data_IF_607323979876
#
_entry.id   IF_607323979876
#
_cell.length_a   1.000
_cell.length_b   1.000
_cell.length_c   1.000
_cell.angle_alpha   90.00
_cell.angle_beta   90.00
_cell.angle_gamma   90.00
#
_symmetry.space_group_name_H-M   'P 1'
#
loop_
_entity.id
_entity.type
_entity.pdbx_description
1 polymer ?
#
# COMPACT_ATOMS: atom_id res chain seq x y z
N UNK A 1 -27.80 -33.67 -36.10
CA UNK A 1 -26.39 -32.43 -36.00
C UNK A 1 -27.16 -31.79 -35.78
N UNK A 2 -27.11 -31.04 -34.41
CA UNK A 2 -27.46 -29.61 -33.46
C UNK A 2 -26.63 -28.87 -33.52
N UNK A 3 -26.77 -27.53 -33.56
CA UNK A 3 -25.78 -26.83 -32.85
C UNK A 3 -26.48 -25.71 -31.68
N UNK A 4 -25.81 -25.94 -30.95
CA UNK A 4 -26.02 -25.26 -29.60
C UNK A 4 -25.76 -23.88 -29.84
N UNK A 5 -25.98 -22.90 -30.17
CA UNK A 5 -25.02 -21.52 -29.60
C UNK A 5 -24.69 -21.25 -28.02
N UNK A 6 -23.40 -20.89 -28.13
CA UNK A 6 -23.03 -20.19 -26.44
C UNK A 6 -23.23 -18.76 -26.32
N UNK A 7 -24.35 -18.12 -26.04
CA UNK A 7 -24.89 -16.90 -25.43
C UNK A 7 -23.26 -16.49 -24.37
N UNK A 8 -22.39 -15.76 -25.35
CA UNK A 8 -21.50 -15.45 -23.90
C UNK A 8 -22.16 -14.10 -23.78
N UNK A 9 -22.49 -13.80 -22.20
CA UNK A 9 -22.73 -13.09 -21.72
C UNK A 9 -21.42 -12.11 -21.23
N UNK A 10 -20.91 -11.22 -21.75
CA UNK A 10 -20.14 -10.16 -21.57
C UNK A 10 -20.33 -9.23 -20.32
N UNK A 11 -20.34 -9.66 -19.46
CA UNK A 11 -20.23 -8.67 -17.69
C UNK A 11 -19.37 -7.66 -18.30
N UNK A 12 -19.70 -6.37 -19.12
CA UNK A 12 -18.43 -5.08 -18.90
C UNK A 12 -18.65 -4.99 -17.61
N UNK A 13 -17.58 -4.77 -17.13
CA UNK A 13 -17.11 -4.10 -15.78
C UNK A 13 -17.26 -2.67 -16.49
N UNK A 14 -18.07 -2.04 -15.14
CA UNK A 14 -18.56 -0.48 -15.28
C UNK A 14 -17.08 0.33 -15.49
N UNK A 15 -16.73 1.05 -16.71
CA UNK A 15 -15.42 1.93 -16.55
C UNK A 15 -15.73 3.33 -15.34
N UNK A 16 -15.10 3.05 -14.51
CA UNK A 16 -14.71 3.90 -13.59
C UNK A 16 -14.92 5.73 -14.28
N UNK A 17 -16.46 5.88 -13.58
CA UNK A 17 -16.43 7.52 -14.39
C UNK A 17 -15.31 8.62 -13.39
N UNK A 18 -14.45 8.74 -14.07
CA UNK A 18 -13.33 10.15 -13.59
C UNK A 18 -14.14 10.84 -12.58
N UNK A 19 -13.23 10.99 -11.75
CA UNK A 19 -13.67 11.33 -10.48
C UNK A 19 -13.44 12.62 -10.57
N UNK A 20 -14.67 13.67 -10.78
CA UNK A 20 -15.10 14.53 -10.38
C UNK A 20 -14.56 14.94 -9.29
N UNK A 21 -13.70 15.85 -8.51
CA UNK A 21 -12.93 15.72 -7.45
C UNK A 21 -14.82 16.40 -6.42
N UNK A 22 -14.72 15.41 -5.52
CA UNK A 22 -16.15 15.74 -4.48
C UNK A 22 -15.86 16.91 -3.81
N UNK A 23 -14.75 17.49 -4.06
CA UNK A 23 -14.76 18.78 -3.50
C UNK A 23 -15.64 19.62 -4.40
N UNK A 24 -17.04 19.76 -3.80
CA UNK A 24 -18.28 20.80 -3.50
C UNK A 24 -19.13 20.20 -2.21
N UNK A 25 -18.42 20.32 -1.19
CA UNK A 25 -19.26 19.71 -0.18
C UNK A 25 -20.17 21.27 0.24
N UNK A 26 -20.16 22.26 -0.52
CA UNK A 26 -20.68 23.56 -0.69
C UNK A 26 -21.10 24.13 -2.16
N UNK A 27 -21.16 22.82 -3.17
CA UNK A 27 -22.16 23.13 -3.91
C UNK A 27 -21.15 23.78 -5.12
N UNK A 28 -19.95 24.91 -4.90
CA UNK A 28 -19.61 25.80 -6.18
C UNK A 28 -18.70 25.46 -7.23
N UNK A 29 -19.56 25.96 -8.25
CA UNK A 29 -18.84 26.00 -9.15
C UNK A 29 -17.04 26.17 -9.24
N UNK A 30 -16.01 25.45 -9.33
CA UNK A 30 -14.34 25.71 -9.47
C UNK A 30 -14.33 26.75 -10.34
N UNK A 31 -13.85 27.75 -9.87
CA UNK A 31 -13.07 29.01 -10.30
C UNK A 31 -12.83 28.70 -11.76
N UNK A 32 -13.22 29.45 -12.87
CA UNK A 32 -12.64 29.95 -14.33
C UNK A 32 -11.25 29.34 -14.20
N UNK A 33 -10.27 28.29 -14.83
CA UNK A 33 -8.86 28.90 -15.43
C UNK A 33 -8.42 29.61 -15.34
N UNK A 34 -7.05 30.17 -14.42
CA UNK A 34 -6.37 31.28 -14.94
C UNK A 34 -5.76 30.87 -16.49
N UNK A 35 -6.00 32.28 -17.17
CA UNK A 35 -5.61 32.32 -18.34
C UNK A 35 -4.11 31.99 -18.42
N UNK A 36 -3.32 32.67 -17.63
CA UNK A 36 -1.82 32.17 -17.66
C UNK A 36 -1.39 30.88 -17.75
N UNK A 37 -1.96 30.31 -16.66
CA UNK A 37 -1.70 28.85 -16.93
C UNK A 37 -2.13 27.78 -18.06
N UNK A 38 -3.55 28.43 -18.46
CA UNK A 38 -4.19 27.66 -19.61
C UNK A 38 -2.96 28.07 -21.07
N UNK A 39 -2.18 29.09 -20.93
CA UNK A 39 -1.67 29.60 -22.03
C UNK A 39 -0.15 28.61 -21.76
N UNK A 40 0.59 28.30 -20.69
CA UNK A 40 1.45 27.03 -20.21
C UNK A 40 1.27 26.27 -20.46
N UNK A 41 -0.10 25.41 -19.89
CA UNK A 41 -0.78 24.45 -20.00
C UNK A 41 -0.55 23.72 -21.70
N UNK A 42 -1.30 24.31 -22.28
CA UNK A 42 -1.12 24.47 -23.93
C UNK A 42 0.40 24.61 -24.45
N UNK A 43 1.40 25.72 -24.32
CA UNK A 43 2.73 25.59 -24.82
C UNK A 43 3.32 24.35 -24.54
N UNK A 44 2.84 23.71 -23.55
CA UNK A 44 3.82 22.43 -22.69
C UNK A 44 3.30 21.27 -23.43
N UNK A 45 1.97 20.86 -23.77
CA UNK A 45 1.30 19.85 -23.60
C UNK A 45 0.82 19.40 -25.09
N UNK A 46 0.94 20.53 -25.91
CA UNK A 46 -0.27 21.06 -27.42
C UNK A 46 -1.46 21.21 -27.49
N UNK A 47 -1.95 20.77 -26.07
CA UNK A 47 -3.83 20.95 -26.48
C UNK A 47 -4.37 21.63 -25.35
N UNK A 48 -5.64 21.81 -25.09
CA UNK A 48 -6.38 22.72 -24.53
C UNK A 48 -6.54 22.08 -23.12
N UNK A 49 -6.44 22.42 -21.75
CA UNK A 49 -6.33 21.42 -20.34
C UNK A 49 -8.10 21.41 -20.58
N UNK A 50 -8.52 20.03 -20.10
CA UNK A 50 -9.58 19.87 -19.01
C UNK A 50 -9.97 20.02 -18.04
N UNK A 51 -11.54 19.63 -17.54
CA UNK A 51 -11.47 19.87 -16.30
C UNK A 51 -11.06 19.44 -15.37
N UNK A 52 -10.40 17.96 -15.77
CA UNK A 52 -9.20 17.39 -15.05
C UNK A 52 -7.97 17.83 -14.76
N UNK A 53 -7.59 18.24 -15.89
CA UNK A 53 -6.30 19.36 -15.66
C UNK A 53 -6.11 20.44 -14.78
N UNK A 54 -7.18 21.25 -14.75
CA UNK A 54 -7.51 22.44 -14.04
C UNK A 54 -8.10 21.43 -12.58
N UNK A 55 -8.07 20.89 -12.04
CA UNK A 55 -8.43 20.38 -10.75
C UNK A 55 -7.30 20.02 -10.25
N UNK A 56 -6.11 19.04 -11.21
CA UNK A 56 -4.90 18.92 -10.48
C UNK A 56 -4.05 20.04 -10.47
N UNK A 57 -4.40 21.09 -11.25
CA UNK A 57 -4.18 21.96 -11.00
C UNK A 57 -4.21 22.55 -9.48
N UNK A 58 -5.45 23.07 -9.35
CA UNK A 58 -6.03 23.54 -8.31
C UNK A 58 -5.50 22.85 -7.05
N UNK A 59 -5.25 21.84 -6.76
CA UNK A 59 -4.53 20.90 -5.95
C UNK A 59 -3.44 21.22 -5.79
N UNK A 60 -2.32 21.24 -7.02
CA UNK A 60 -0.84 21.33 -6.56
C UNK A 60 -0.46 22.81 -6.13
N UNK A 61 -1.32 23.88 -6.18
CA UNK A 61 -1.54 25.09 -5.54
C UNK A 61 -1.54 24.95 -4.24
N UNK A 62 -2.54 24.38 -4.37
CA UNK A 62 -2.66 24.02 -2.48
C UNK A 62 -2.09 23.38 -1.66
N UNK A 63 -1.23 22.21 -2.17
CA UNK A 63 -0.46 21.29 -1.58
C UNK A 63 0.95 21.72 -2.33
N UNK A 64 2.02 22.05 -1.78
CA UNK A 64 3.32 22.31 -2.08
C UNK A 64 4.02 20.41 -2.46
N UNK A 65 4.32 20.17 -3.79
CA UNK A 65 5.03 19.11 -4.32
C UNK A 65 6.60 19.18 -3.70
N UNK A 66 6.68 18.26 -3.55
CA UNK A 66 8.26 17.77 -2.69
C UNK A 66 9.75 18.50 -3.67
N UNK A 67 9.59 19.31 -4.78
CA UNK A 67 10.48 19.76 -5.39
C UNK A 67 11.03 21.20 -4.35
N UNK A 68 11.92 21.91 -5.16
CA UNK A 68 12.24 23.41 -5.11
C UNK A 68 11.29 23.69 -5.06
N UNK A 69 10.77 24.95 -3.60
CA UNK A 69 9.99 25.97 -3.90
C UNK A 69 8.60 25.67 -3.69
N UNK A 70 8.22 23.83 -3.51
CA UNK A 70 7.19 23.36 -3.57
C UNK A 70 6.74 23.01 -4.79
N UNK A 71 7.31 22.83 -6.19
CA UNK A 71 7.11 22.47 -7.54
C UNK A 71 6.95 21.01 -7.09
N UNK A 72 5.96 20.38 -7.76
CA UNK A 72 5.42 18.68 -8.24
C UNK A 72 6.47 18.29 -8.80
N UNK A 73 7.05 17.31 -8.98
CA UNK A 73 7.96 16.90 -9.19
C UNK A 73 6.92 15.14 -10.23
N UNK A 74 7.90 14.81 -11.50
CA UNK A 74 6.65 13.83 -11.70
C UNK A 74 6.41 12.32 -10.33
N UNK A 75 6.93 12.21 -9.58
CA UNK A 75 6.88 11.53 -8.62
C UNK A 75 5.84 12.03 -8.08
N UNK A 76 5.63 13.43 -7.74
CA UNK A 76 4.56 13.99 -6.67
C UNK A 76 3.06 13.68 -7.88
N UNK A 77 3.43 13.91 -8.83
CA UNK A 77 1.76 13.17 -10.04
C UNK A 77 1.72 11.95 -10.03
N UNK A 78 2.75 11.26 -10.45
CA UNK A 78 2.65 9.23 -9.89
C UNK A 78 2.09 9.07 -9.01
N UNK A 79 2.07 9.68 -7.58
CA UNK A 79 1.35 9.41 -6.20
C UNK A 79 0.42 10.15 -6.23
N UNK A 80 -0.24 11.01 -6.33
CA UNK A 80 -1.17 11.61 -7.00
C UNK A 80 -2.20 10.85 -7.69
N UNK A 81 -1.97 10.63 -8.61
CA UNK A 81 -2.93 9.81 -9.92
C UNK A 81 -3.06 8.57 -9.15
N UNK A 82 -2.14 7.61 -8.63
CA UNK A 82 -2.39 6.83 -8.13
C UNK A 82 -3.13 6.58 -6.47
N UNK A 83 -2.95 7.81 -6.08
CA UNK A 83 -4.23 7.87 -4.66
C UNK A 83 -5.10 8.06 -4.89
N UNK A 84 -5.73 8.80 -6.09
CA UNK A 84 -7.24 9.01 -6.78
C UNK A 84 -7.52 7.67 -7.20
N UNK A 85 -6.80 6.68 -7.59
CA UNK A 85 -7.53 5.38 -7.96
C UNK A 85 -7.68 4.15 -6.10
N UNK A 86 -6.68 5.27 -5.15
CA UNK A 86 -6.92 4.42 -3.73
C UNK A 86 -8.32 5.36 -2.72
N UNK A 87 -8.96 6.59 -3.49
CA UNK A 87 -10.48 7.13 -3.55
C UNK A 87 -11.61 6.29 -3.02
N UNK A 88 -11.26 4.96 -2.90
CA UNK A 88 -11.74 3.89 -2.21
C UNK A 88 -11.88 3.90 -0.89
N UNK A 89 -11.07 4.94 -0.08
CA UNK A 89 -10.44 4.62 1.36
C UNK A 89 -11.13 5.90 1.58
N UNK A 90 -12.06 6.61 2.30
CA UNK A 90 -12.61 8.02 2.64
C UNK A 90 -11.38 8.48 3.38
N UNK A 91 -10.83 9.68 3.34
CA UNK A 91 -10.26 10.39 4.58
C UNK A 91 -11.21 11.21 5.67
N UNK A 92 -10.35 11.72 6.89
CA UNK A 92 -10.92 11.20 7.89
C UNK A 92 -12.21 13.12 8.33
N UNK A 93 -12.00 13.73 6.62
CA UNK A 93 -12.69 15.00 6.27
C UNK A 93 -14.01 14.88 6.31
N UNK A 94 -14.56 15.31 6.13
CA UNK A 94 -16.59 15.88 5.86
C UNK A 94 -16.38 15.15 4.32
N UNK A 95 -17.58 14.01 4.30
CA UNK A 95 -17.91 13.77 2.86
C UNK A 95 -16.78 12.36 2.70
N UNK A 96 -15.86 12.07 3.29
CA UNK A 96 -14.54 11.56 3.13
C UNK A 96 -13.39 11.98 2.64
N UNK A 97 -13.06 13.56 2.47
CA UNK A 97 -11.78 14.19 2.14
C UNK A 97 -11.03 13.79 3.10
N UNK A 98 -9.97 13.80 2.41
CA UNK A 98 -8.12 13.03 2.57
C UNK A 98 -8.00 15.23 3.35
N UNK A 99 -7.86 15.24 4.76
CA UNK A 99 -7.31 16.07 5.25
C UNK A 99 -6.02 15.97 5.33
N UNK A 100 -5.18 17.51 5.28
CA UNK A 100 -3.69 17.83 5.17
C UNK A 100 -3.11 16.77 6.03
N UNK A 101 -3.60 16.58 7.16
CA UNK A 101 -3.43 15.71 8.18
C UNK A 101 -3.32 14.11 8.06
N UNK A 102 -4.24 14.03 7.07
CA UNK A 102 -4.59 12.36 6.87
C UNK A 102 -3.01 12.16 5.95
N UNK A 103 -2.81 13.28 4.92
CA UNK A 103 -1.84 12.97 4.00
C UNK A 103 -0.69 12.98 4.55
N UNK A 104 -0.39 14.04 5.69
CA UNK A 104 0.88 13.70 6.77
C UNK A 104 1.08 12.43 7.42
N UNK A 105 -0.03 11.56 7.74
CA UNK A 105 0.28 10.31 8.25
C UNK A 105 -0.12 8.69 7.17
N UNK A 106 -0.65 9.56 6.23
CA UNK A 106 -0.20 8.45 4.77
C UNK A 106 1.21 8.81 4.33
N UNK A 107 2.12 9.77 4.19
CA UNK A 107 3.42 9.78 3.77
C UNK A 107 4.51 9.85 4.71
N UNK A 108 4.13 9.54 6.13
CA UNK A 108 4.71 9.16 7.34
C UNK A 108 4.70 7.75 6.80
N UNK A 109 3.95 7.33 6.82
CA UNK A 109 3.89 5.65 6.40
C UNK A 109 5.18 4.90 5.43
N UNK A 110 4.74 5.88 4.35
CA UNK A 110 5.30 6.06 2.99
C UNK A 110 6.94 5.92 3.00
N UNK A 111 7.30 7.16 4.06
CA UNK A 111 8.79 7.12 4.10
C UNK A 111 9.18 6.05 5.60
N UNK A 112 8.47 5.86 6.33
CA UNK A 112 8.90 4.82 7.08
C UNK A 112 9.42 3.05 6.52
N UNK A 113 8.72 3.08 5.50
CA UNK A 113 8.41 1.35 4.87
C UNK A 113 9.83 1.93 3.90
N UNK A 114 9.98 3.26 3.04
CA UNK A 114 11.07 3.41 2.24
C UNK A 114 10.89 3.28 0.98
N UNK A 115 11.67 3.75 0.10
CA UNK A 115 12.23 2.97 -1.27
C UNK A 115 12.06 1.31 -1.69
N UNK A 116 13.02 1.10 -1.29
CA UNK A 116 13.34 -0.79 -0.69
C UNK A 116 12.43 -1.36 -0.59
N UNK A 117 11.58 -0.96 0.86
CA UNK A 117 10.36 -2.14 0.87
C UNK A 117 9.40 -1.76 -0.28
N UNK A 118 9.10 -0.38 -0.61
CA UNK A 118 7.67 -0.03 -1.06
C UNK A 118 7.74 -1.16 -2.88
N UNK A 119 9.05 -0.85 -3.13
CA UNK A 119 9.87 -1.69 -4.04
C UNK A 119 9.50 -3.27 -4.50
N UNK A 120 9.24 -3.91 -3.31
CA UNK A 120 8.96 -5.19 -2.93
C UNK A 120 7.55 -5.85 -2.88
N UNK A 121 6.32 -4.40 -3.11
CA UNK A 121 5.20 -4.63 -2.97
C UNK A 121 4.74 -5.29 -4.82
N UNK A 122 3.73 -5.93 -4.98
CA UNK A 122 3.53 -7.04 -6.08
C UNK A 122 4.70 -8.09 -6.25
N UNK A 123 6.07 -7.81 -5.89
CA UNK A 123 6.78 -8.75 -6.23
C UNK A 123 6.66 -10.36 -5.05
N UNK A 124 7.45 -11.47 -5.59
CA UNK A 124 7.20 -12.79 -4.81
C UNK A 124 8.19 -12.91 -4.32
N UNK A 125 9.45 -11.66 -4.34
CA UNK A 125 10.51 -12.12 -3.85
C UNK A 125 11.71 -12.15 -4.37
N UNK A 126 13.34 -12.32 -4.05
CA UNK A 126 14.16 -12.85 -4.64
C UNK A 126 14.61 -14.43 -4.14
N UNK A 127 16.21 -14.75 -4.03
CA UNK A 127 16.65 -15.81 -4.57
C UNK A 127 16.53 -16.02 -2.52
N UNK A 128 16.05 -17.10 -1.77
CA UNK A 128 16.33 -17.12 -0.74
C UNK A 128 14.87 -16.98 0.01
N UNK A 129 13.69 -16.14 -0.42
CA UNK A 129 12.48 -15.67 -0.04
C UNK A 129 11.54 -17.35 -0.15
N UNK A 130 12.38 -18.36 -1.26
CA UNK A 130 11.22 -19.76 -1.13
C UNK A 130 11.38 -20.13 0.16
N UNK A 131 12.62 -20.68 0.22
CA UNK A 131 13.14 -21.47 1.55
C UNK A 131 12.43 -21.32 2.86
N UNK A 132 12.34 -20.07 3.40
CA UNK A 132 11.27 -19.49 4.00
C UNK A 132 10.29 -19.54 4.13
N UNK A 133 9.69 -19.38 2.59
CA UNK A 133 8.25 -19.78 2.23
C UNK A 133 7.89 -20.70 2.31
N UNK A 134 8.68 -21.81 2.19
CA UNK A 134 8.68 -23.83 1.97
C UNK A 134 8.20 -23.86 3.68
N UNK A 135 8.97 -23.32 4.72
CA UNK A 135 8.87 -23.43 6.29
C UNK A 135 7.56 -22.69 6.23
N UNK A 136 7.32 -21.64 6.01
CA UNK A 136 6.08 -21.47 6.45
C UNK A 136 4.78 -22.17 5.99
N UNK A 137 4.69 -22.27 4.63
CA UNK A 137 3.84 -23.54 4.34
C UNK A 137 3.59 -24.86 4.96
N UNK A 138 4.80 -25.03 5.84
CA UNK A 138 5.12 -26.82 5.82
C UNK A 138 4.71 -26.21 7.59
N UNK A 139 4.86 -25.29 8.25
CA UNK A 139 4.42 -24.95 9.57
C UNK A 139 2.55 -24.88 9.73
N UNK A 140 1.92 -23.73 8.24
CA UNK A 140 0.74 -23.39 8.27
C UNK A 140 -0.10 -24.86 8.16
N UNK A 141 0.53 -26.21 8.28
CA UNK A 141 -0.09 -27.30 7.86
C UNK A 141 -1.56 -27.38 6.68
N UNK A 142 -0.53 -26.58 5.78
CA UNK A 142 -1.66 -25.76 4.38
C UNK A 142 -3.18 -25.24 4.89
N UNK A 143 -3.09 -25.27 5.57
CA UNK A 143 -4.43 -23.88 5.89
C UNK A 143 -4.17 -22.74 5.37
N UNK A 144 -4.20 -22.47 4.24
CA UNK A 144 -3.00 -21.28 3.86
C UNK A 144 -4.37 -20.07 2.79
N UNK A 145 -4.66 -19.08 3.51
CA UNK A 145 -5.14 -18.20 2.15
C UNK A 145 -5.07 -17.68 1.75
N UNK A 146 -5.43 -17.42 0.16
CA UNK A 146 -4.37 -16.27 -0.35
C UNK A 146 -4.54 -14.76 0.29
N UNK A 147 -3.41 -13.93 0.12
CA UNK A 147 -2.80 -12.88 0.37
C UNK A 147 -2.56 -12.45 -0.93
N UNK A 148 -1.88 -10.58 -0.96
CA UNK A 148 -2.05 -10.16 -1.52
C UNK A 148 -0.75 -10.60 -2.37
N UNK A 149 -0.05 -10.04 -3.76
CA UNK A 149 1.15 -10.03 -4.17
C UNK A 149 1.87 -11.80 -3.65
N UNK A 150 0.66 -12.70 -3.83
CA UNK A 150 1.53 -14.08 -3.44
C UNK A 150 2.05 -14.40 -2.14
N UNK A 151 1.79 -12.98 -1.64
CA UNK A 151 1.87 -13.84 0.06
C UNK A 151 0.66 -14.98 0.37
N UNK A 152 1.00 -15.85 1.23
CA UNK A 152 -0.31 -16.37 1.83
C UNK A 152 -0.56 -15.79 3.43
N UNK A 153 -1.69 -16.52 3.98
CA UNK A 153 -2.01 -16.27 5.32
C UNK A 153 -2.56 -17.54 6.28
N UNK A 154 -1.92 -17.91 7.11
CA UNK A 154 -2.67 -18.57 7.94
C UNK A 154 -2.97 -18.32 8.89
N UNK A 155 -4.33 -18.66 9.79
CA UNK A 155 -4.52 -18.95 10.78
C UNK A 155 -4.47 -19.89 11.47
N UNK A 156 -3.61 -19.94 12.81
CA UNK A 156 -3.43 -21.07 13.22
C UNK A 156 -4.26 -21.42 14.75
N UNK A 157 -5.04 -22.34 15.23
CA UNK A 157 -5.34 -22.53 16.47
C UNK A 157 -4.76 -22.54 18.40
N UNK A 158 -3.46 -23.17 17.76
CA UNK A 158 -2.57 -23.07 18.97
C UNK A 158 -1.03 -23.24 19.04
N UNK A 159 -0.67 -22.44 19.99
CA UNK A 159 0.87 -22.52 20.25
C UNK A 159 1.07 -24.16 20.72
N UNK A 160 2.06 -24.98 20.52
CA UNK A 160 2.87 -24.83 19.79
C UNK A 160 3.21 -25.46 17.84
N UNK A 161 1.86 -25.40 17.74
CA UNK A 161 1.12 -26.50 16.53
C UNK A 161 1.10 -25.95 15.04
N UNK A 162 1.58 -24.33 15.30
CA UNK A 162 1.74 -23.64 13.80
C UNK A 162 3.05 -23.04 13.59
N UNK A 163 3.97 -23.09 14.45
CA UNK A 163 5.04 -22.54 13.92
C UNK A 163 5.43 -20.73 14.37
N UNK A 164 4.50 -20.09 15.31
CA UNK A 164 4.32 -19.41 16.07
C UNK A 164 5.32 -19.24 17.16
N UNK A 165 6.30 -18.76 17.44
CA UNK A 165 7.15 -18.47 18.66
C UNK A 165 6.38 -18.30 19.72
N UNK A 166 6.40 -18.83 20.85
CA UNK A 166 6.01 -18.20 22.17
C UNK A 166 6.14 -16.51 22.51
N UNK A 167 4.73 -16.43 22.83
CA UNK A 167 4.58 -14.87 23.63
C UNK A 167 4.25 -13.83 22.26
N UNK A 168 4.42 -14.68 21.06
CA UNK A 168 3.22 -13.63 20.11
C UNK A 168 2.36 -14.53 19.35
N UNK A 169 1.72 -13.36 18.56
CA UNK A 169 0.51 -13.77 17.91
C UNK A 169 0.22 -13.64 16.48
N UNK A 170 1.56 -13.46 15.68
CA UNK A 170 2.08 -13.05 14.62
C UNK A 170 3.72 -13.57 14.54
N UNK A 171 3.63 -14.42 13.15
CA UNK A 171 4.70 -14.40 12.39
C UNK A 171 5.28 -14.93 11.48
N UNK A 172 6.57 -14.29 10.56
CA UNK A 172 6.23 -14.32 9.04
C UNK A 172 7.22 -15.02 8.93
N UNK A 173 7.44 -16.14 7.38
CA UNK A 173 8.08 -16.64 6.96
C UNK A 173 8.64 -16.54 5.66
N UNK A 174 9.30 -15.37 5.25
CA UNK A 174 8.98 -15.45 3.84
C UNK A 174 7.51 -14.56 3.05
N UNK A 175 7.21 -15.09 2.33
CA UNK A 175 5.90 -14.75 1.85
C UNK A 175 4.38 -15.26 2.48
N UNK A 176 5.14 -16.01 4.06
CA UNK A 176 3.82 -17.00 4.65
C UNK A 176 4.04 -15.96 5.96
N UNK A 177 2.40 -15.61 6.60
CA UNK A 177 2.52 -14.84 7.42
C UNK A 177 1.63 -16.11 8.32
N UNK A 178 1.89 -16.12 9.46
CA UNK A 178 1.00 -16.93 10.42
C UNK A 178 0.41 -15.78 11.62
N UNK A 179 -0.60 -16.18 11.80
CA UNK A 179 -1.66 -15.40 12.91
C UNK A 179 -2.34 -16.37 13.27
N UNK A 180 -2.26 -15.98 15.19
CA UNK A 180 -3.64 -16.91 15.81
C UNK A 180 -4.65 -17.10 15.36
N UNK A 181 -5.64 -17.64 15.46
CA UNK A 181 -7.05 -17.47 15.13
C UNK A 181 -7.33 -16.66 15.55
N UNK A 182 -7.65 -16.14 17.24
CA UNK A 182 -7.61 -15.06 17.71
C UNK A 182 -7.70 -13.51 17.11
N UNK A 183 -6.59 -13.54 16.77
CA UNK A 183 -6.23 -12.19 15.89
C UNK A 183 -6.90 -12.22 14.36
N UNK A 184 -7.42 -12.76 13.87
CA UNK A 184 -7.64 -13.07 12.47
C UNK A 184 -8.33 -11.51 11.85
N UNK A 185 -9.13 -11.09 12.87
CA UNK A 185 -9.77 -9.64 12.23
C UNK A 185 -8.17 -8.38 12.68
N UNK A 186 -7.04 -8.88 13.40
CA UNK A 186 -6.50 -7.72 13.58
C UNK A 186 -5.63 -7.34 12.56
N UNK A 187 -6.27 -6.33 12.06
CA UNK A 187 -5.55 -5.75 10.98
C UNK A 187 -4.28 -5.12 10.94
N UNK A 188 -4.56 -4.49 12.24
CA UNK A 188 -2.62 -3.87 12.43
C UNK A 188 -1.42 -4.65 12.75
N UNK A 189 -1.63 -5.74 13.09
CA UNK A 189 -1.15 -6.86 13.63
C UNK A 189 -0.35 -7.50 11.96
N UNK A 190 -1.70 -7.51 11.32
CA UNK A 190 -1.63 -7.83 9.94
C UNK A 190 -0.54 -7.31 8.91
N UNK A 191 -0.58 -5.88 9.17
CA UNK A 191 0.07 -5.08 8.77
C UNK A 191 2.00 -4.81 8.94
N UNK A 192 1.74 -5.11 10.10
CA UNK A 192 3.13 -5.95 10.84
C UNK A 192 3.65 -6.92 10.45
N UNK A 193 3.06 -7.64 10.04
CA UNK A 193 3.76 -9.35 9.13
C UNK A 193 4.01 -9.00 8.20
N UNK A 194 3.14 -8.60 7.22
CA UNK A 194 3.21 -7.92 5.62
C UNK A 194 4.57 -6.76 5.43
N UNK A 195 4.61 -6.23 6.45
CA UNK A 195 6.46 -5.65 6.72
C UNK A 195 7.59 -6.34 6.79
N UNK A 196 7.63 -7.42 7.57
CA UNK A 196 8.13 -8.42 7.94
C UNK A 196 8.39 -9.21 5.92
N UNK A 197 7.16 -9.34 6.02
CA UNK A 197 7.43 -10.04 4.25
C UNK A 197 7.82 -9.13 3.38
N UNK A 198 8.00 -7.85 3.56
CA UNK A 198 8.27 -6.96 2.31
C UNK A 198 10.24 -6.74 2.54
N UNK A 199 10.10 -7.17 3.73
CA UNK A 199 11.71 -7.10 4.26
C UNK A 199 12.47 -9.12 4.14
N UNK A 200 11.71 -9.61 4.55
CA UNK A 200 12.09 -10.80 3.30
C UNK A 200 12.16 -11.15 2.11
N UNK A 201 11.50 -10.23 1.19
CA UNK A 201 11.39 -10.29 -0.32
C UNK A 201 12.62 -9.74 -0.51
N UNK A 202 13.15 -8.36 0.05
CA UNK A 202 14.09 -7.67 0.06
C UNK A 202 15.19 -7.84 0.43
N UNK A 203 15.84 -8.76 1.29
CA UNK A 203 16.74 -9.25 2.15
C UNK A 203 17.55 -10.61 1.76
N UNK A 204 16.23 -11.80 1.32
CA UNK A 204 16.42 -13.06 0.67
C UNK A 204 16.77 -14.11 2.24
N UNK A 205 17.45 -14.97 1.81
CA UNK A 205 17.99 -15.76 2.54
C UNK A 205 18.59 -15.45 3.75
N UNK A 206 19.18 -13.67 3.76
CA UNK A 206 20.28 -13.14 4.80
C UNK A 206 18.97 -12.57 6.05
N UNK A 207 17.78 -12.56 5.78
CA UNK A 207 16.65 -11.88 6.78
C UNK A 207 16.96 -11.99 8.30
N UNK A 208 16.64 -14.11 8.44
CA UNK A 208 16.83 -14.67 9.59
C UNK A 208 17.55 -14.70 10.40
N UNK A 209 18.61 -14.55 9.88
CA UNK A 209 20.27 -14.61 10.17
C UNK A 209 20.61 -13.02 11.17
N UNK A 210 19.98 -12.20 10.38
CA UNK A 210 20.12 -10.77 10.37
C UNK A 210 19.33 -9.90 11.70
N UNK A 211 17.45 -10.74 11.26
CA UNK A 211 16.98 -10.17 12.28
C UNK A 211 17.34 -11.20 13.96
N UNK A 212 17.98 -12.10 13.71
CA UNK A 212 18.44 -13.17 15.10
C UNK A 212 19.16 -12.08 15.92
N UNK A 213 20.43 -11.83 15.02
CA UNK A 213 21.61 -10.41 15.74
C UNK A 213 21.05 -9.51 16.23
N UNK A 214 20.13 -9.10 15.89
CA UNK A 214 19.26 -7.63 16.89
C UNK A 214 18.75 -8.36 17.79
N UNK A 215 18.53 -9.47 17.99
CA UNK A 215 17.59 -9.99 19.29
C UNK A 215 16.02 -10.38 19.17
N UNK A 216 15.69 -12.04 19.57
CA UNK A 216 14.28 -12.28 18.84
C UNK A 216 13.25 -11.24 20.17
N UNK A 217 12.48 -11.01 19.95
CA UNK A 217 11.90 -10.01 20.74
C UNK A 217 12.60 -9.03 21.12
N UNK A 218 13.21 -8.08 20.95
CA UNK A 218 14.07 -7.03 21.52
C UNK A 218 13.62 -6.53 20.56
N UNK A 219 12.29 -5.75 21.07
CA UNK A 219 11.66 -4.64 19.92
C UNK A 219 12.31 -3.25 20.17
N UNK A 220 13.26 -2.62 21.03
CA UNK A 220 14.27 -1.43 21.33
C UNK A 220 15.22 -1.78 20.29
N UNK A 221 15.88 -2.65 19.83
CA UNK A 221 17.19 -2.59 19.37
C UNK A 221 17.30 -3.42 17.76
N UNK A 222 16.13 -4.32 17.65
CA UNK A 222 16.25 -4.84 16.69
C UNK A 222 15.68 -4.06 15.41
N UNK A 223 15.91 -3.71 14.39
CA UNK A 223 15.99 -2.60 13.19
C UNK A 223 14.38 -2.83 12.67
N UNK A 224 14.31 -4.31 12.28
CA UNK A 224 13.09 -4.67 11.49
C UNK A 224 12.02 -4.81 12.25
N UNK A 225 12.26 -5.30 13.93
CA UNK A 225 10.99 -5.06 14.50
C UNK A 225 10.36 -4.15 15.08
N UNK A 226 11.55 -3.19 14.81
CA UNK A 226 11.12 -1.22 15.59
C UNK A 226 10.11 -0.92 13.93
N UNK A 227 10.45 -1.32 12.77
CA UNK A 227 9.87 -0.65 12.05
C UNK A 227 8.33 -1.33 11.83
N UNK A 228 8.46 -2.87 11.85
CA UNK A 228 7.25 -3.50 11.91
C UNK A 228 6.26 -2.58 12.98
N UNK A 229 6.85 -2.59 14.58
CA UNK A 229 6.14 -2.12 15.54
C UNK A 229 5.57 -0.55 15.21
N UNK A 230 6.09 0.28 14.46
CA UNK A 230 6.18 1.54 14.01
C UNK A 230 4.77 1.58 13.29
N UNK A 231 5.23 0.52 11.84
CA UNK A 231 3.68 0.76 11.33
C UNK A 231 2.47 0.16 12.01
N UNK A 232 2.58 -0.76 12.63
CA UNK A 232 1.28 -1.38 13.44
C UNK A 232 1.03 0.15 14.67
N UNK A 233 1.87 0.67 15.38
CA UNK A 233 0.94 1.89 15.74
C UNK A 233 0.27 2.92 15.19
N UNK A 234 1.13 2.77 13.77
CA UNK A 234 0.50 3.68 12.54
C UNK A 234 -1.22 3.36 12.74
N UNK A 235 -1.41 1.87 11.74
CA UNK A 235 -2.87 1.61 11.66
C UNK A 235 -3.48 1.29 12.91
N UNK A 236 -2.96 1.39 14.47
CA UNK A 236 -3.82 1.48 15.16
C UNK A 236 -4.16 2.60 15.34
N UNK A 237 -3.94 4.10 15.42
CA UNK A 237 -3.97 4.96 15.66
C UNK A 237 -4.98 5.97 13.98
N UNK A 238 -4.48 4.91 12.93
CA UNK A 238 -5.00 5.33 11.64
C UNK A 238 -6.01 4.43 10.92
N UNK A 239 -7.05 3.65 11.21
CA UNK A 239 -7.60 2.60 10.81
C UNK A 239 -8.29 2.53 9.60
N UNK A 240 -8.43 4.05 8.75
CA UNK A 240 -8.86 4.50 7.70
C UNK A 240 -7.83 4.29 6.61
N UNK A 241 -6.25 4.36 7.07
CA UNK A 241 -5.47 4.05 6.04
C UNK A 241 -5.63 3.22 5.15
N UNK A 242 -5.10 2.96 3.88
CA UNK A 242 -5.42 2.05 3.11
C UNK A 242 -4.04 0.66 3.23
N UNK A 243 -4.53 -0.69 2.91
CA UNK A 243 -3.37 -1.98 3.40
C UNK A 243 -2.10 -1.54 2.72
N UNK A 244 -1.10 -2.13 3.37
CA UNK A 244 0.34 -1.49 2.80
C UNK A 244 0.35 -2.19 1.05
N UNK A 245 -0.02 -3.09 1.05
CA UNK A 245 0.21 -3.66 -0.20
C UNK A 245 -0.47 -2.50 -1.52
N UNK A 246 -1.58 -1.77 -1.11
CA UNK A 246 -2.67 -0.84 -1.71
C UNK A 246 -1.42 0.47 -2.14
N UNK A 247 -0.29 0.63 -1.25
CA UNK A 247 0.03 1.97 -1.65
C UNK A 247 0.78 1.85 -3.30
N UNK A 248 0.81 2.78 -3.92
CA UNK A 248 1.35 2.36 -4.94
C UNK A 248 2.42 3.36 -5.35
N UNK A 249 4.03 1.97 -5.15
CA UNK A 249 5.01 2.66 -5.56
C UNK A 249 5.76 3.08 -7.00
N UNK A 250 6.16 3.99 -7.11
CA UNK A 250 6.38 4.32 -8.62
C UNK A 250 8.11 4.66 -8.45
N UNK A 251 8.60 4.16 -7.35
CA UNK A 251 9.95 4.28 -7.56
C UNK A 251 10.72 3.26 -7.49
N UNK A 252 10.76 2.40 -9.36
CA UNK A 252 11.73 1.74 -9.32
C UNK A 252 12.50 2.26 -10.92
N UNK A 253 13.82 3.11 -10.46
CA UNK A 253 14.77 3.02 -11.54
C UNK A 253 15.43 1.42 -11.54
N UNK A 254 14.97 0.61 -12.48
CA UNK A 254 15.90 -0.51 -13.37
C UNK A 254 17.49 0.10 -12.86
N UNK A 255 17.73 -0.75 -11.78
CA UNK A 255 19.11 -1.16 -11.94
C UNK A 255 19.39 -2.15 -12.33
#
# INVERSE_FOLDING_TARGET
MSAKGSLGIFVGWPIATPLRLRENAEGGTPPPPDPDWVADFQSTHGRDPNQQDWQDHLLSLRYPGTGPNGEWLDRDWQVYYRLVDLLRYPGTGPNGEWLDRDWQVYYRLVDLLGDDLLGQIGKRGGHGTGLYSGIGVFLALWKLEPGPDGTRIAYVRNFPAGGIPPNTTGWTWGNTILILESERNNRPLLMHEYTHVLQYRLTGIRYVPNYLKGGLYNWDNNPYEMQGVEVQQIYEWHPWLPPIWEIVWAGGRSG
#
